data_IF_876067454549
#
_entry.id   IF_876067454549
#
_cell.length_a   1.000
_cell.length_b   1.000
_cell.length_c   1.000
_cell.angle_alpha   90.00
_cell.angle_beta   90.00
_cell.angle_gamma   90.00
#
_symmetry.space_group_name_H-M   'P 1'
#
loop_
_entity.id
_entity.type
_entity.pdbx_description
1 polymer ?
#
# COMPACT_ATOMS: atom_id res chain seq x y z
N UNK A 1 -25.20 -5.60 0.23
CA UNK A 1 -24.57 -4.18 0.47
C UNK A 1 -23.68 -4.43 2.02
N UNK A 2 -22.61 -4.25 1.43
CA UNK A 2 -21.76 -4.22 2.88
C UNK A 2 -22.29 -2.88 3.62
N UNK A 3 -22.15 -3.26 5.24
CA UNK A 3 -22.81 -2.37 6.05
C UNK A 3 -21.80 -1.28 6.45
N UNK A 4 -22.05 0.12 6.94
CA UNK A 4 -21.18 0.96 7.22
C UNK A 4 -20.09 0.07 8.84
N UNK A 5 -18.66 0.15 8.64
CA UNK A 5 -17.86 -0.11 9.52
C UNK A 5 -18.22 0.23 10.76
N UNK A 6 -17.69 -0.71 11.96
CA UNK A 6 -18.23 0.09 13.23
C UNK A 6 -17.29 1.64 13.86
N UNK A 7 -18.49 2.44 14.39
CA UNK A 7 -18.10 3.95 14.73
C UNK A 7 -17.09 3.63 15.55
N UNK A 8 -16.85 2.72 16.27
CA UNK A 8 -15.83 2.86 17.69
C UNK A 8 -14.62 2.54 16.62
N UNK A 9 -14.32 1.32 15.66
CA UNK A 9 -13.01 1.48 15.28
C UNK A 9 -12.60 2.83 14.20
N UNK A 10 -14.12 3.50 13.86
CA UNK A 10 -13.49 4.56 13.11
C UNK A 10 -12.81 5.69 13.87
N UNK A 11 -13.29 5.90 15.30
CA UNK A 11 -12.99 6.50 16.11
C UNK A 11 -11.56 6.36 16.86
N UNK A 12 -11.57 5.08 17.22
CA UNK A 12 -10.07 4.77 17.20
C UNK A 12 -9.05 4.92 16.17
N UNK A 13 -9.15 5.09 14.86
CA UNK A 13 -8.33 4.94 13.54
C UNK A 13 -7.92 6.55 14.32
N UNK A 14 -9.18 7.47 14.43
CA UNK A 14 -9.05 9.47 14.48
C UNK A 14 -8.16 9.51 16.21
N UNK A 15 -8.37 8.64 16.91
CA UNK A 15 -8.00 8.82 18.09
C UNK A 15 -6.22 8.63 17.43
N UNK A 16 -5.91 7.71 17.19
CA UNK A 16 -4.40 7.52 16.92
C UNK A 16 -3.76 7.99 15.87
N UNK A 17 -4.81 8.86 15.18
CA UNK A 17 -3.90 9.48 13.49
C UNK A 17 -4.44 10.76 13.58
N UNK A 18 -4.71 11.19 14.42
CA UNK A 18 -5.62 12.45 14.55
C UNK A 18 -4.43 13.76 14.09
N UNK A 19 -3.87 14.07 14.58
CA UNK A 19 -2.68 14.77 13.96
C UNK A 19 -2.34 15.05 12.85
N UNK A 20 -1.64 13.58 12.30
CA UNK A 20 -1.15 13.59 10.69
C UNK A 20 -2.01 14.19 9.84
N UNK A 21 -3.53 13.93 10.08
CA UNK A 21 -4.73 14.10 9.00
C UNK A 21 -4.68 15.70 8.81
N UNK A 22 -4.31 16.65 9.38
CA UNK A 22 -4.50 17.78 9.35
C UNK A 22 -3.62 18.35 8.29
N UNK A 23 -2.43 17.45 7.90
CA UNK A 23 -1.81 17.28 6.14
C UNK A 23 -2.75 17.35 5.40
N UNK A 24 -3.69 16.64 5.13
CA UNK A 24 -4.85 16.38 4.23
C UNK A 24 -5.67 17.20 4.27
N UNK A 25 -5.68 18.40 5.16
CA UNK A 25 -6.94 19.61 5.05
C UNK A 25 -6.69 20.49 3.81
N UNK A 26 -7.85 20.46 2.90
CA UNK A 26 -7.93 20.80 1.79
C UNK A 26 -7.41 20.27 0.58
N UNK A 27 -6.94 18.83 0.64
CA UNK A 27 -6.55 17.87 -0.54
C UNK A 27 -7.00 17.54 -0.97
N UNK A 28 -6.77 17.09 -2.22
CA UNK A 28 -7.01 15.56 -3.44
C UNK A 28 -6.32 14.83 -2.97
N UNK A 29 -6.62 13.60 -2.68
CA UNK A 29 -6.34 12.14 -3.09
C UNK A 29 -6.88 11.32 -4.09
N UNK A 30 -6.18 10.62 -4.79
CA UNK A 30 -6.51 9.61 -5.68
C UNK A 30 -6.05 7.83 -5.15
N UNK A 31 -6.99 7.35 -5.47
CA UNK A 31 -7.54 5.75 -4.98
C UNK A 31 -7.70 4.96 -6.01
N UNK A 32 -6.90 3.90 -5.95
CA UNK A 32 -6.76 3.15 -7.12
C UNK A 32 -7.29 1.76 -5.96
N UNK A 33 -8.00 0.76 -6.82
CA UNK A 33 -8.62 -0.25 -6.06
C UNK A 33 -9.53 0.32 -4.61
N UNK A 34 -10.22 1.35 -4.89
CA UNK A 34 -10.66 1.82 -3.44
C UNK A 34 -12.41 0.58 -3.61
N UNK A 35 -12.42 -0.02 -4.66
CA UNK A 35 -13.76 -0.70 -4.65
C UNK A 35 -13.63 -2.09 -3.54
N UNK A 36 -12.48 -2.36 -3.90
CA UNK A 36 -12.14 -3.61 -2.94
C UNK A 36 -12.18 -3.69 -1.60
N UNK A 37 -11.54 -5.01 -0.76
CA UNK A 37 -11.56 -5.06 0.50
C UNK A 37 -11.09 -4.27 1.12
N UNK A 38 -9.44 -3.81 1.07
CA UNK A 38 -9.00 -2.72 1.99
C UNK A 38 -9.20 -1.50 1.17
N UNK A 39 -9.63 -0.97 0.15
CA UNK A 39 -10.12 0.31 -0.14
C UNK A 39 -11.59 0.62 0.29
N UNK A 40 -12.23 -0.47 0.29
CA UNK A 40 -13.55 0.38 1.19
C UNK A 40 -13.03 0.91 2.53
N UNK A 41 -12.55 0.05 3.22
CA UNK A 41 -11.52 0.79 4.63
C UNK A 41 -11.27 1.84 4.67
N UNK A 42 -10.50 2.41 3.47
CA UNK A 42 -9.40 3.19 3.54
C UNK A 42 -10.50 4.56 2.80
N UNK A 43 -11.37 3.95 2.10
CA UNK A 43 -12.58 5.20 1.95
C UNK A 43 -13.63 5.20 2.92
N UNK A 44 -13.63 4.53 3.58
CA UNK A 44 -14.47 4.97 5.16
C UNK A 44 -13.86 5.78 5.99
N UNK A 45 -12.48 5.26 6.24
CA UNK A 45 -11.92 5.95 7.59
C UNK A 45 -11.57 7.38 7.03
N UNK A 46 -11.62 7.49 5.75
CA UNK A 46 -11.53 8.82 5.18
C UNK A 46 -12.75 10.05 5.71
N UNK A 47 -13.71 9.35 5.01
CA UNK A 47 -14.83 10.45 5.09
C UNK A 47 -15.40 10.37 6.16
N UNK A 48 -14.96 9.17 7.49
CA UNK A 48 -15.32 9.59 8.76
C UNK A 48 -14.50 10.66 9.43
N UNK A 49 -12.90 10.33 9.38
CA UNK A 49 -12.02 11.43 9.88
C UNK A 49 -12.49 12.87 9.01
N UNK A 50 -12.43 13.01 7.50
CA UNK A 50 -12.88 13.79 6.77
C UNK A 50 -14.07 14.92 7.28
N UNK A 51 -15.09 14.29 8.16
CA UNK A 51 -16.10 15.39 8.73
C UNK A 51 -15.66 15.46 9.88
N UNK A 52 -15.12 14.83 10.82
CA UNK A 52 -14.76 14.79 12.15
C UNK A 52 -13.93 15.70 12.36
N UNK A 53 -13.29 15.92 11.61
CA UNK A 53 -12.07 17.27 11.80
C UNK A 53 -12.38 17.98 10.18
N UNK A 54 -12.97 18.15 10.30
CA UNK A 54 -13.94 19.37 9.12
C UNK A 54 -12.71 19.81 7.71
N UNK A 55 -11.76 18.57 7.62
CA UNK A 55 -10.88 18.92 6.66
C UNK A 55 -10.98 19.24 5.22
N UNK A 56 -12.64 19.43 4.51
CA UNK A 56 -12.80 19.82 3.31
C UNK A 56 -11.73 19.13 2.02
N UNK A 57 -11.36 17.64 2.52
CA UNK A 57 -10.59 17.08 1.97
C UNK A 57 -11.57 16.08 0.40
N UNK A 58 -11.14 15.78 -0.46
CA UNK A 58 -11.62 14.76 -1.43
C UNK A 58 -11.04 13.65 -2.16
N UNK A 59 -11.46 12.54 -2.14
CA UNK A 59 -10.96 11.25 -2.33
C UNK A 59 -11.59 11.07 -4.06
N UNK A 60 -10.68 10.85 -4.94
CA UNK A 60 -11.24 10.65 -6.43
C UNK A 60 -10.88 8.47 -6.45
N UNK A 61 -11.64 7.50 -6.58
CA UNK A 61 -11.93 6.27 -6.54
C UNK A 61 -11.76 6.24 -7.77
N UNK A 62 -10.69 5.77 -8.55
CA UNK A 62 -10.58 4.79 -9.72
C UNK A 62 -11.27 3.53 -9.75
N UNK A 63 -12.41 3.45 -10.55
CA UNK A 63 -13.15 2.30 -10.41
C UNK A 63 -13.63 1.53 -12.15
N UNK A 64 -13.78 0.23 -12.06
CA UNK A 64 -13.74 0.24 -13.71
C UNK A 64 -15.71 0.56 -13.79
N UNK A 65 -16.34 0.24 -12.52
CA UNK A 65 -18.16 -0.06 -12.48
C UNK A 65 -18.36 1.08 -11.33
N UNK A 66 -18.78 2.50 -11.50
CA UNK A 66 -18.90 2.95 -10.72
C UNK A 66 -21.11 2.87 -9.92
N UNK A 67 -21.27 1.99 -10.82
CA UNK A 67 -22.69 1.65 -10.84
C UNK A 67 -22.61 -0.11 -9.42
N UNK A 68 -21.79 -0.34 -9.75
CA UNK A 68 -21.26 -1.86 -8.89
C UNK A 68 -20.47 -1.40 -7.48
N UNK A 69 -20.01 0.00 -7.34
CA UNK A 69 -19.42 0.25 -5.83
C UNK A 69 -20.92 0.99 -5.28
N UNK A 70 -21.72 1.56 -6.20
CA UNK A 70 -22.87 2.64 -4.87
C UNK A 70 -23.98 1.32 -5.07
N UNK A 71 -23.64 0.26 -5.74
CA UNK A 71 -24.92 -0.68 -4.87
C UNK A 71 -24.16 -1.70 -4.30
N UNK A 72 -22.43 -1.65 -3.95
CA UNK A 72 -22.03 -2.47 -2.49
C UNK A 72 -21.95 -1.55 -1.45
N UNK A 73 -21.24 -0.29 -1.27
CA UNK A 73 -21.69 0.73 -0.67
C UNK A 73 -22.00 2.31 -1.07
N UNK A 74 -23.06 2.07 -1.33
CA UNK A 74 -23.84 3.39 -1.12
C UNK A 74 -23.59 4.46 -0.33
N UNK A 75 -23.84 4.32 0.93
CA UNK A 75 -23.12 5.29 1.67
C UNK A 75 -22.04 5.54 1.46
N UNK A 76 -20.79 5.57 0.90
CA UNK A 76 -19.64 5.82 0.20
C UNK A 76 -19.68 6.80 -0.98
N UNK A 77 -20.65 5.95 -1.57
CA UNK A 77 -20.24 6.53 -3.23
C UNK A 77 -21.42 7.82 -3.36
N UNK A 78 -22.74 8.05 -1.77
CA UNK A 78 -23.11 8.99 -2.21
C UNK A 78 -22.27 10.29 -0.89
N UNK A 79 -21.09 10.03 -0.42
CA UNK A 79 -20.65 11.19 0.14
C UNK A 79 -19.88 12.38 -0.66
N UNK A 80 -20.02 13.55 -0.22
CA UNK A 80 -19.54 14.48 -1.32
C UNK A 80 -18.24 14.42 -1.56
N UNK A 81 -17.28 14.16 -0.45
CA UNK A 81 -15.90 13.81 -0.42
C UNK A 81 -15.78 12.77 -1.37
N UNK A 82 -16.03 11.83 -1.61
CA UNK A 82 -15.92 10.98 -2.77
C UNK A 82 -16.61 10.98 -4.08
N UNK A 83 -15.29 11.07 -4.72
CA UNK A 83 -15.43 11.28 -6.13
C UNK A 83 -15.30 9.38 -7.07
N UNK A 84 -16.38 9.37 -7.72
CA UNK A 84 -15.50 8.05 -8.62
C UNK A 84 -15.39 8.64 -10.23
N UNK A 85 -14.26 7.87 -10.37
CA UNK A 85 -13.71 8.20 -11.38
C UNK A 85 -13.42 6.96 -12.86
N UNK A 86 -13.81 6.79 -13.86
CA UNK A 86 -14.30 5.62 -14.97
C UNK A 86 -13.07 5.39 -15.32
N UNK A 87 -12.55 4.15 -15.40
CA UNK A 87 -10.94 3.91 -15.89
C UNK A 87 -10.84 2.53 -15.62
N UNK A 88 -9.68 1.78 -16.18
CA UNK A 88 -8.82 0.60 -15.75
C UNK A 88 -7.69 1.34 -15.42
N UNK A 89 -6.73 0.54 -14.30
CA UNK A 89 -6.07 1.00 -14.15
C UNK A 89 -4.67 0.94 -15.11
N UNK A 90 -4.41 0.30 -15.54
CA UNK A 90 -3.88 -0.15 -16.98
C UNK A 90 -3.25 0.80 -18.42
N UNK A 91 -4.73 1.63 -18.06
CA UNK A 91 -4.54 2.77 -19.20
C UNK A 91 -5.77 3.63 -19.24
N UNK A 92 -6.29 3.91 -17.59
CA UNK A 92 -7.05 5.36 -17.56
C UNK A 92 -6.36 6.52 -17.83
N UNK A 93 -7.44 7.15 -18.74
CA UNK A 93 -7.18 9.16 -18.74
C UNK A 93 -6.65 9.98 -17.14
N UNK A 94 -5.72 10.35 -17.55
CA UNK A 94 -5.58 11.15 -16.43
C UNK A 94 -6.69 12.13 -15.82
N UNK A 95 -7.34 11.86 -14.80
CA UNK A 95 -8.18 13.53 -14.28
C UNK A 95 -7.02 14.56 -14.00
N UNK A 96 -7.94 15.73 -14.21
CA UNK A 96 -7.58 17.09 -14.38
C UNK A 96 -6.88 17.57 -13.08
N UNK A 97 -6.06 18.24 -12.72
CA UNK A 97 -6.00 18.69 -11.39
C UNK A 97 -4.85 18.07 -10.78
N UNK A 98 -4.68 18.46 -9.36
CA UNK A 98 -3.32 18.50 -8.69
C UNK A 98 -4.18 17.22 -7.65
N UNK A 99 -3.22 16.38 -7.54
CA UNK A 99 -3.30 15.07 -6.22
C UNK A 99 -2.21 15.10 -5.56
N UNK A 100 -2.53 15.57 -4.54
CA UNK A 100 -1.31 15.80 -3.25
C UNK A 100 -1.16 14.10 -2.78
N UNK A 101 -1.25 13.39 -2.78
CA UNK A 101 -1.57 11.73 -2.40
C UNK A 101 -2.28 11.09 -3.16
N UNK A 102 -1.24 9.97 -3.77
CA UNK A 102 -1.86 8.78 -4.66
C UNK A 102 -2.04 7.63 -3.63
N UNK A 103 -2.69 6.38 -3.39
CA UNK A 103 -2.73 5.67 -2.94
C UNK A 103 -2.99 4.01 -3.95
N UNK A 104 -2.20 3.28 -4.52
CA UNK A 104 -2.30 2.48 -5.36
C UNK A 104 -2.96 0.87 -4.45
N UNK A 105 -3.58 0.66 -4.39
CA UNK A 105 -4.45 -0.66 -4.01
C UNK A 105 -5.01 -2.05 -5.02
N UNK A 106 -4.70 -1.03 -6.30
CA UNK A 106 -5.44 -2.10 -7.28
C UNK A 106 -4.82 -3.18 -7.48
N UNK A 107 -5.26 -4.56 -7.19
CA UNK A 107 -4.41 -5.75 -7.85
C UNK A 107 -6.00 -6.58 -7.76
N UNK A 108 -5.72 -7.70 -8.49
CA UNK A 108 -6.73 -8.56 -8.34
C UNK A 108 -5.94 -10.33 -7.17
N UNK A 109 -5.67 -10.48 -6.12
CA UNK A 109 -4.93 -11.11 -5.64
C UNK A 109 -6.05 -12.30 -5.30
N UNK A 110 -6.49 -12.57 -6.14
CA UNK A 110 -7.44 -14.02 -5.86
C UNK A 110 -6.38 -15.12 -6.63
N UNK A 111 -5.91 -16.02 -5.66
CA UNK A 111 -5.41 -17.64 -6.61
C UNK A 111 -5.61 -18.24 -7.15
N UNK A 112 -7.05 -18.28 -7.76
CA UNK A 112 -7.89 -18.84 -9.52
C UNK A 112 -7.13 -17.70 -10.25
N UNK A 113 -7.35 -16.70 -10.31
CA UNK A 113 -6.65 -15.62 -11.19
C UNK A 113 -5.19 -16.02 -11.68
N UNK A 114 -4.46 -16.12 -10.58
CA UNK A 114 -2.74 -16.37 -11.10
C UNK A 114 -2.59 -17.93 -12.24
N UNK A 115 -4.04 -18.60 -11.44
CA UNK A 115 -3.30 -19.79 -12.03
C UNK A 115 -4.14 -19.61 -13.85
N UNK A 116 -5.76 -19.19 -13.86
CA UNK A 116 -6.71 -19.07 -15.13
C UNK A 116 -6.07 -18.01 -15.82
N UNK A 117 -5.19 -16.97 -15.93
CA UNK A 117 -4.79 -16.08 -16.52
C UNK A 117 -3.39 -15.11 -15.71
N UNK A 118 -2.49 -15.89 -15.72
CA UNK A 118 -1.46 -14.96 -14.96
C UNK A 118 -0.89 -13.85 -15.86
N UNK A 119 -0.90 -13.76 -17.25
CA UNK A 119 -0.23 -13.15 -18.37
C UNK A 119 -1.26 -11.45 -17.84
N UNK A 120 -2.80 -12.09 -17.60
CA UNK A 120 -3.26 -10.59 -17.04
C UNK A 120 -3.11 -9.90 -15.65
N UNK A 121 -3.25 -10.76 -14.94
CA UNK A 121 -2.48 -10.34 -13.76
C UNK A 121 -1.48 -9.45 -13.78
N UNK A 122 -0.29 -9.91 -13.99
CA UNK A 122 0.86 -9.26 -14.32
C UNK A 122 0.98 -7.93 -14.77
N UNK A 123 0.11 -7.33 -16.38
CA UNK A 123 -0.41 -6.61 -16.40
C UNK A 123 -1.22 -5.50 -15.99
N UNK A 124 -1.78 -6.23 -15.10
CA UNK A 124 -2.35 -5.31 -14.05
C UNK A 124 -1.80 -4.74 -13.18
N UNK A 125 -0.87 -5.34 -12.63
CA UNK A 125 -0.20 -5.03 -11.29
C UNK A 125 1.01 -4.32 -11.74
N UNK A 126 1.64 -4.86 -13.06
CA UNK A 126 2.55 -4.00 -13.09
C UNK A 126 2.54 -2.25 -14.37
N UNK A 127 1.84 -2.46 -14.76
CA UNK A 127 1.55 -1.63 -15.99
C UNK A 127 -0.12 -0.44 -15.73
N UNK A 128 -0.55 -1.81 -14.49
CA UNK A 128 -1.44 -0.50 -13.08
C UNK A 128 -0.59 0.23 -12.25
N UNK A 129 0.97 -0.26 -12.08
CA UNK A 129 1.43 0.04 -10.74
C UNK A 129 2.20 1.65 -11.46
N UNK A 130 2.70 1.10 -12.73
CA UNK A 130 3.55 2.24 -13.66
C UNK A 130 2.59 4.00 -13.84
N UNK A 131 1.43 3.30 -14.44
CA UNK A 131 0.42 4.21 -14.77
C UNK A 131 0.01 5.05 -13.81
N UNK A 132 0.11 4.55 -12.42
CA UNK A 132 -0.14 5.14 -11.44
C UNK A 132 0.86 6.23 -10.88
N UNK A 133 1.92 5.48 -11.38
CA UNK A 133 3.16 6.28 -10.77
C UNK A 133 3.25 7.65 -11.57
N UNK A 134 3.13 7.60 -12.65
CA UNK A 134 3.09 8.17 -14.08
C UNK A 134 2.49 9.53 -13.51
N UNK A 135 0.75 8.64 -12.99
CA UNK A 135 0.15 9.52 -12.81
C UNK A 135 0.26 10.91 -11.69
N UNK A 136 0.98 10.17 -10.82
CA UNK A 136 1.56 10.76 -9.32
C UNK A 136 2.51 11.64 -9.91
N UNK A 137 3.19 11.47 -10.09
CA UNK A 137 4.56 11.64 -10.82
C UNK A 137 4.46 13.53 -11.81
N UNK A 138 3.21 13.49 -12.76
CA UNK A 138 2.92 14.87 -13.48
C UNK A 138 1.87 15.27 -12.61
N UNK A 139 1.08 14.63 -11.68
CA UNK A 139 -0.30 15.69 -11.22
C UNK A 139 0.01 16.38 -9.59
N UNK A 140 1.30 16.48 -9.09
CA UNK A 140 1.55 17.30 -7.97
C UNK A 140 1.47 16.23 -6.73
N UNK A 141 1.50 15.21 -6.70
CA UNK A 141 1.96 14.03 -5.80
C UNK A 141 3.34 14.72 -4.85
N UNK A 142 2.68 14.42 -3.41
CA UNK A 142 4.11 14.46 -2.77
C UNK A 142 4.16 12.96 -2.37
N UNK A 143 3.25 12.25 -2.02
CA UNK A 143 3.45 10.89 -1.46
C UNK A 143 2.66 9.97 -2.12
N UNK A 144 2.80 8.81 -2.28
CA UNK A 144 2.75 7.67 -3.21
C UNK A 144 3.05 6.42 -1.84
N UNK A 145 1.41 5.83 -1.94
CA UNK A 145 1.50 4.53 -1.28
C UNK A 145 1.50 3.70 -2.04
N UNK A 146 2.60 2.40 -2.52
CA UNK A 146 1.83 1.21 -2.83
C UNK A 146 1.27 -0.24 -2.10
N UNK A 147 0.60 -0.47 -2.03
CA UNK A 147 0.06 -1.36 -0.98
C UNK A 147 0.56 -3.13 -1.31
N UNK A 148 1.83 -3.28 -1.09
CA UNK A 148 2.91 -4.84 -1.46
C UNK A 148 1.90 -5.65 -0.94
N UNK A 149 2.73 -7.09 -0.74
CA UNK A 149 2.44 -8.20 -0.26
C UNK A 149 3.48 -9.01 0.69
N UNK A 150 3.35 -9.34 1.84
CA UNK A 150 4.68 -10.06 2.18
C UNK A 150 5.13 -11.47 0.85
N UNK A 151 3.92 -11.71 -0.13
CA UNK A 151 4.50 -12.19 -1.05
C UNK A 151 6.33 -11.91 -1.35
N UNK A 152 6.44 -11.31 -1.86
CA UNK A 152 7.39 -10.76 -2.08
C UNK A 152 9.02 -11.64 -1.65
N UNK A 153 8.74 -11.68 -0.56
CA UNK A 153 9.67 -12.97 0.40
C UNK A 153 9.33 -13.92 -0.16
N UNK A 154 8.69 -14.51 -0.92
CA UNK A 154 8.86 -15.91 -1.00
C UNK A 154 8.59 -17.16 0.02
N UNK A 155 8.98 -18.24 -0.25
CA UNK A 155 8.77 -19.01 1.02
C UNK A 155 9.86 -18.68 2.06
N UNK A 156 9.24 -18.91 3.27
CA UNK A 156 10.11 -18.09 4.54
C UNK A 156 10.88 -19.77 4.81
N UNK A 157 11.89 -19.52 5.48
CA UNK A 157 13.01 -20.32 5.67
C UNK A 157 12.32 -21.37 6.72
N UNK A 158 12.82 -22.69 6.80
CA UNK A 158 12.11 -23.13 8.22
C UNK A 158 13.49 -22.74 9.19
N UNK A 159 12.95 -22.65 10.44
CA UNK A 159 13.23 -21.64 11.71
C UNK A 159 13.12 -20.25 11.36
N UNK A 160 12.92 -19.98 10.50
CA UNK A 160 12.68 -18.45 10.75
C UNK A 160 11.61 -18.15 11.10
N UNK A 161 11.60 -17.58 12.72
CA UNK A 161 9.84 -17.46 12.87
C UNK A 161 9.10 -15.95 12.72
N UNK A 162 10.19 -15.37 11.65
CA UNK A 162 9.72 -13.31 11.46
C UNK A 162 10.75 -13.61 10.32
N UNK A 163 10.04 -12.78 9.15
CA UNK A 163 10.89 -12.24 8.51
C UNK A 163 11.01 -10.98 8.29
N UNK A 164 12.62 -10.27 8.89
CA UNK A 164 12.61 -9.02 8.61
C UNK A 164 11.95 -8.18 7.58
N UNK A 165 11.82 -6.86 7.78
CA UNK A 165 11.72 -5.88 6.26
C UNK A 165 13.16 -5.85 5.55
N UNK A 166 14.03 -6.40 5.47
CA UNK A 166 15.07 -5.85 4.98
C UNK A 166 15.67 -7.84 4.89
N UNK A 167 14.71 -8.79 4.75
CA UNK A 167 15.45 -10.14 3.95
C UNK A 167 15.42 -10.17 2.77
N UNK A 168 15.88 -10.33 2.00
CA UNK A 168 16.40 -10.57 0.88
C UNK A 168 16.01 -11.69 -0.36
N UNK A 169 14.84 -12.52 0.55
CA UNK A 169 14.13 -13.70 -0.07
C UNK A 169 13.39 -13.49 -1.54
N UNK A 170 13.15 -14.25 -2.06
CA UNK A 170 12.08 -13.86 -3.09
C UNK A 170 11.22 -15.45 -3.91
N UNK A 171 9.98 -15.07 -4.61
CA UNK A 171 9.65 -16.28 -4.73
C UNK A 171 10.50 -16.92 -6.05
N UNK A 172 10.15 -17.95 -6.66
CA UNK A 172 10.78 -18.95 -7.87
C UNK A 172 10.03 -17.96 -8.74
N UNK A 173 11.01 -17.57 -10.08
CA UNK A 173 10.88 -16.81 -11.51
C UNK A 173 10.32 -17.95 -12.17
N UNK A 174 10.69 -18.84 -12.11
CA UNK A 174 10.27 -20.02 -12.98
C UNK A 174 8.71 -20.87 -12.76
N UNK A 175 8.24 -20.38 -11.71
CA UNK A 175 6.91 -20.81 -11.47
C UNK A 175 5.95 -19.80 -11.81
N UNK A 176 4.92 -20.11 -12.70
CA UNK A 176 3.84 -19.51 -13.16
C UNK A 176 3.07 -18.79 -11.88
N UNK A 177 2.63 -19.74 -10.29
CA UNK A 177 2.25 -19.46 -9.31
C UNK A 177 2.81 -18.21 -8.76
N UNK A 178 3.85 -18.03 -8.96
CA UNK A 178 4.82 -16.52 -8.54
C UNK A 178 4.35 -15.07 -9.08
N UNK A 179 3.38 -15.41 -10.38
CA UNK A 179 2.89 -14.38 -10.93
C UNK A 179 2.67 -13.33 -10.51
N UNK A 180 2.24 -13.20 -8.79
CA UNK A 180 1.37 -12.25 -8.44
C UNK A 180 2.60 -11.89 -7.69
N UNK A 181 3.52 -12.14 -7.12
CA UNK A 181 4.35 -12.08 -6.10
C UNK A 181 5.92 -11.62 -6.52
N UNK A 182 6.05 -11.65 -8.16
CA UNK A 182 7.21 -11.08 -9.56
C UNK A 182 6.43 -9.91 -9.54
N UNK A 183 5.25 -9.87 -9.99
CA UNK A 183 4.52 -8.36 -10.19
C UNK A 183 4.52 -7.32 -9.12
N UNK A 184 4.34 -8.06 -7.52
CA UNK A 184 4.68 -6.83 -6.35
C UNK A 184 5.83 -6.43 -6.62
N UNK A 185 6.87 -7.63 -6.45
CA UNK A 185 8.37 -6.90 -6.29
C UNK A 185 8.62 -5.92 -7.40
N UNK A 186 8.32 -6.33 -9.14
CA UNK A 186 8.38 -4.99 -9.77
C UNK A 186 7.91 -3.89 -9.63
N UNK A 187 6.44 -3.67 -8.78
CA UNK A 187 6.03 -2.75 -8.16
C UNK A 187 6.77 -2.45 -7.35
N UNK A 188 7.21 -3.16 -6.60
CA UNK A 188 8.41 -2.10 -5.42
C UNK A 188 9.37 -1.17 -6.12
N UNK A 189 9.70 -2.10 -7.20
CA UNK A 189 11.34 -1.61 -8.27
C UNK A 189 10.86 -0.23 -8.78
N UNK A 190 9.41 -0.12 -9.46
CA UNK A 190 8.89 0.74 -10.20
C UNK A 190 8.72 2.12 -8.77
N UNK A 191 8.78 1.91 -7.70
CA UNK A 191 8.65 2.72 -6.65
C UNK A 191 9.59 3.58 -6.61
N UNK A 192 11.06 2.80 -6.41
CA UNK A 192 12.20 2.82 -6.02
C UNK A 192 12.75 3.81 -7.28
N UNK A 193 12.13 3.15 -8.38
CA UNK A 193 13.06 4.59 -9.53
C UNK A 193 12.45 5.60 -9.98
N UNK A 194 10.88 5.84 -9.90
CA UNK A 194 10.18 7.06 -9.94
C UNK A 194 10.66 8.01 -9.08
N UNK A 195 11.07 7.42 -7.51
CA UNK A 195 11.31 7.98 -6.55
C UNK A 195 12.70 8.68 -6.65
N UNK A 196 13.44 8.27 -7.59
CA UNK A 196 14.81 8.59 -7.38
C UNK A 196 14.92 9.25 -8.74
N UNK A 197 13.72 9.58 -9.74
CA UNK A 197 14.01 10.01 -10.70
C UNK A 197 12.80 11.29 -11.05
N UNK A 198 11.78 11.76 -9.37
CA UNK A 198 11.28 12.62 -9.64
C UNK A 198 11.24 13.20 -8.03
N UNK A 199 11.93 12.51 -7.11
CA UNK A 199 11.43 13.11 -6.04
C UNK A 199 10.31 12.50 -5.36
N UNK A 200 9.63 11.89 -5.83
CA UNK A 200 8.54 11.51 -5.21
C UNK A 200 8.03 10.54 -3.90
N UNK A 201 7.91 10.71 -2.66
CA UNK A 201 8.10 10.00 -1.60
C UNK A 201 7.00 8.67 -1.54
N UNK A 202 7.40 7.55 -1.95
CA UNK A 202 6.92 6.57 -2.14
C UNK A 202 7.12 5.46 -0.86
N UNK A 203 6.21 4.99 -0.84
CA UNK A 203 5.96 3.93 0.75
C UNK A 203 5.58 2.98 0.18
N UNK A 204 6.10 1.91 0.74
CA UNK A 204 5.37 0.40 0.60
C UNK A 204 5.14 -0.45 1.91
N UNK A 205 3.77 -0.54 1.87
CA UNK A 205 3.33 -1.94 2.76
C UNK A 205 3.16 -3.02 2.53
N UNK A 206 3.79 -3.79 2.58
CA UNK A 206 3.96 -5.33 2.38
C UNK A 206 2.69 -6.04 3.25
N UNK A 207 1.95 -6.07 3.02
CA UNK A 207 0.68 -6.68 3.46
C UNK A 207 0.40 -8.53 3.58
N UNK A 208 0.58 -8.78 4.65
CA UNK A 208 0.65 -10.45 4.73
C UNK A 208 -1.31 -10.46 5.04
N UNK A 209 -1.51 -11.90 4.35
CA UNK A 209 -2.72 -12.78 4.43
C UNK A 209 -2.17 -13.76 4.53
N UNK A 210 -2.71 -14.53 5.83
CA UNK A 210 -2.67 -16.24 6.04
C UNK A 210 -3.92 -16.54 4.85
N UNK A 211 -3.69 -17.46 4.25
CA UNK A 211 -3.84 -18.09 3.19
C UNK A 211 -5.48 -18.43 3.60
N UNK A 212 -5.19 -19.17 4.31
CA UNK A 212 -6.44 -20.19 4.62
C UNK A 212 -7.73 -19.86 5.40
N UNK A 213 -7.84 -18.93 6.24
CA UNK A 213 -8.58 -18.75 7.30
C UNK A 213 -9.14 -17.23 7.32
N UNK A 214 -8.31 -16.11 6.52
CA UNK A 214 -8.82 -14.41 6.77
C UNK A 214 -10.32 -14.61 5.44
N UNK A 215 -10.45 -14.89 4.79
CA UNK A 215 -11.73 -15.09 4.35
C UNK A 215 -13.13 -15.18 4.89
N UNK A 216 -13.06 -15.93 5.57
CA UNK A 216 -14.12 -16.61 6.83
C UNK A 216 -14.26 -15.42 7.79
N UNK A 217 -13.16 -14.98 8.11
CA UNK A 217 -12.90 -13.50 9.31
C UNK A 217 -12.92 -12.67 8.81
N UNK A 218 -12.93 -11.87 7.69
CA UNK A 218 -12.68 -10.50 6.53
C UNK A 218 -14.11 -9.94 6.78
N UNK A 219 -15.47 -11.14 7.44
CA UNK A 219 -16.82 -10.43 7.80
C UNK A 219 -16.68 -9.77 9.23
N UNK A 220 -15.96 -10.18 10.14
CA UNK A 220 -15.81 -10.00 11.39
C UNK A 220 -14.60 -9.22 12.07
N UNK A 221 -13.54 -9.11 11.17
CA UNK A 221 -12.51 -8.11 12.13
C UNK A 221 -12.78 -6.68 12.30
N UNK A 222 -12.37 -6.10 13.25
CA UNK A 222 -11.99 -4.68 13.87
C UNK A 222 -10.86 -4.77 12.64
N UNK A 223 -11.14 -2.97 12.17
CA UNK A 223 -10.17 -2.46 11.76
C UNK A 223 -9.34 -1.99 12.59
N UNK A 224 -7.84 -1.65 12.00
CA UNK A 224 -6.93 -0.76 12.15
C UNK A 224 -5.74 -0.65 10.87
N UNK A 225 -6.42 -0.34 10.07
CA UNK A 225 -5.05 -0.08 9.07
C UNK A 225 -4.70 0.86 7.91
N UNK A 226 -5.79 1.72 7.99
CA UNK A 226 -6.09 2.40 6.66
C UNK A 226 -5.42 3.61 6.09
N UNK A 227 -6.18 4.33 6.47
CA UNK A 227 -5.27 5.80 5.39
C UNK A 227 -3.85 6.57 6.16
N UNK A 228 -3.94 6.15 7.56
CA UNK A 228 -2.70 6.07 8.74
C UNK A 228 -1.57 6.25 7.69
N UNK A 229 -1.42 5.34 6.97
CA UNK A 229 0.00 4.26 6.56
C UNK A 229 -0.04 5.21 5.51
N UNK A 230 -0.48 6.05 4.55
CA UNK A 230 -0.60 7.03 3.71
C UNK A 230 0.34 8.43 4.36
N UNK A 231 0.00 8.82 5.67
CA UNK A 231 -0.11 9.91 5.89
C UNK A 231 0.89 10.08 7.04
N UNK A 232 1.49 8.90 7.43
CA UNK A 232 3.01 8.93 8.40
C UNK A 232 4.08 8.67 7.49
N UNK A 233 4.61 9.47 6.75
CA UNK A 233 5.73 9.42 6.23
C UNK A 233 7.10 9.80 7.46
N UNK A 234 6.33 10.30 8.51
CA UNK A 234 7.16 10.38 9.31
C UNK A 234 7.52 9.08 10.75
N UNK A 235 8.50 8.73 11.28
CA UNK A 235 8.98 7.61 12.10
C UNK A 235 8.04 7.56 13.46
N UNK A 236 7.39 6.32 13.30
CA UNK A 236 6.03 6.00 13.90
C UNK A 236 6.46 5.17 15.11
N UNK A 237 6.75 5.15 16.76
CA UNK A 237 6.61 4.58 17.73
C UNK A 237 5.42 3.72 17.79
N UNK A 238 4.91 2.93 17.12
CA UNK A 238 4.11 2.03 17.54
C UNK A 238 4.06 1.21 18.99
N UNK A 239 3.29 0.91 19.65
CA UNK A 239 2.58 0.25 20.89
C UNK A 239 2.39 -1.12 20.69
N UNK A 240 2.84 -1.45 20.38
CA UNK A 240 2.18 -3.07 19.75
C UNK A 240 1.60 -3.65 21.63
N UNK A 241 0.38 -3.94 20.96
CA UNK A 241 -0.07 -4.55 22.57
C UNK A 241 0.00 -6.16 22.07
N UNK A 242 1.03 -6.99 22.40
CA UNK A 242 1.29 -8.27 22.28
C UNK A 242 0.17 -9.03 23.03
N UNK A 243 -0.87 -10.05 22.15
CA UNK A 243 -1.85 -11.17 22.79
C UNK A 243 -0.35 -11.86 22.69
N UNK A 244 -0.83 -12.96 23.83
CA UNK A 244 0.12 -14.13 23.99
C UNK A 244 -0.27 -14.89 22.57
N UNK A 245 1.10 -15.19 21.61
CA UNK A 245 1.01 -16.30 21.39
C UNK A 245 1.19 -16.38 19.71
N UNK A 246 1.70 -15.36 19.22
CA UNK A 246 1.90 -15.13 17.60
C UNK A 246 2.97 -14.05 17.59
N UNK A 247 3.75 -15.32 16.48
CA UNK A 247 5.16 -14.69 16.37
C UNK A 247 4.92 -12.94 16.12
N UNK A 248 5.98 -11.95 16.64
CA UNK A 248 6.27 -10.50 16.15
C UNK A 248 7.26 -9.73 15.55
N UNK A 249 7.01 -9.52 14.39
CA UNK A 249 8.34 -8.86 14.12
C UNK A 249 8.96 -8.35 14.93
N UNK A 250 10.39 -7.83 15.29
CA UNK A 250 10.92 -6.72 15.75
C UNK A 250 11.10 -5.26 15.89
N UNK A 251 10.90 -4.79 14.32
CA UNK A 251 10.51 -3.23 13.74
C UNK A 251 9.04 -3.06 13.58
N UNK A 252 8.99 -1.96 13.51
CA UNK A 252 7.53 -1.15 13.56
C UNK A 252 6.25 -2.01 12.69
N UNK A 253 6.12 -3.45 13.38
CA UNK A 253 4.92 -3.81 12.84
C UNK A 253 3.49 -3.46 13.29
N UNK A 254 2.70 -3.60 12.56
CA UNK A 254 1.47 -3.17 13.03
C UNK A 254 0.72 -4.90 12.89
N UNK A 255 0.46 -5.65 14.20
CA UNK A 255 -0.55 -6.51 14.41
C UNK A 255 -1.77 -6.43 15.18
N UNK A 256 -2.66 -6.26 13.80
CA UNK A 256 -4.23 -6.54 13.95
C UNK A 256 -4.61 -8.11 14.00
N UNK A 257 -4.99 -8.34 14.51
CA UNK A 257 -5.97 -9.69 14.66
C UNK A 257 -5.79 -10.41 13.55
N UNK A 258 -4.81 -10.84 13.61
CA UNK A 258 -4.42 -11.90 12.00
C UNK A 258 -3.80 -11.66 10.81
N UNK A 259 -3.85 -9.97 10.59
CA UNK A 259 -3.20 -9.60 9.43
C UNK A 259 -1.54 -9.13 9.85
N UNK A 260 -0.04 -9.18 9.42
CA UNK A 260 0.96 -8.80 9.54
C UNK A 260 1.09 -7.19 8.77
N UNK A 261 1.63 -6.36 8.76
CA UNK A 261 2.01 -5.25 8.00
C UNK A 261 3.11 -4.89 8.42
N UNK A 262 4.33 -5.23 7.42
CA UNK A 262 5.53 -4.70 7.18
C UNK A 262 5.57 -3.68 6.25
N UNK A 263 6.35 -2.46 6.68
CA UNK A 263 6.48 -1.02 6.15
C UNK A 263 8.61 -1.33 5.69
N UNK A 264 8.15 -1.14 4.48
CA UNK A 264 9.70 -0.30 3.80
C UNK A 264 9.70 1.28 3.84
N UNK A 265 10.71 2.03 4.18
CA UNK A 265 11.09 2.84 3.68
C UNK A 265 12.11 3.01 2.63
N UNK A 266 11.67 3.96 1.66
CA UNK A 266 12.77 3.74 0.93
C UNK A 266 13.81 5.02 1.44
N UNK A 267 14.81 4.44 1.73
CA UNK A 267 15.73 5.62 2.34
C UNK A 267 16.35 6.04 1.33
N UNK A 268 16.27 7.35 1.29
CA UNK A 268 16.87 8.34 -0.08
C UNK A 268 18.50 8.10 0.71
N UNK A 269 19.19 7.48 -0.49
CA UNK A 269 20.70 6.62 -0.46
C UNK A 269 21.64 8.17 -0.39
N UNK A 270 21.90 8.78 0.52
CA UNK A 270 22.92 9.74 0.61
C UNK A 270 23.95 8.94 0.45
N UNK A 271 24.69 9.14 -1.24
CA UNK A 271 26.04 8.79 -1.62
C UNK A 271 27.02 9.55 -0.45
N UNK A 272 27.69 9.16 0.35
CA UNK A 272 28.91 9.59 0.96
C UNK A 272 30.17 9.22 0.19
N UNK A 273 30.49 10.19 -0.31
CA UNK A 273 31.64 9.73 -1.37
C UNK A 273 32.66 9.43 -0.52
N UNK A 274 32.80 8.49 -1.19
CA UNK A 274 33.96 7.66 -0.51
C UNK A 274 35.56 8.36 -1.30
N UNK A 275 36.19 9.13 -0.07
CA UNK A 275 37.11 9.32 -0.71
C UNK A 275 38.28 8.02 -1.09
N UNK A 276 38.61 7.63 -2.27
CA UNK A 276 39.51 7.15 -2.76
C UNK A 276 41.06 7.46 -2.00
N UNK A 277 41.29 6.36 -1.26
CA UNK A 277 42.72 6.49 -0.54
C UNK A 277 43.24 5.69 -1.78
N UNK A 278 44.09 5.84 -2.74
CA UNK A 278 45.18 5.38 -3.31
C UNK A 278 46.26 4.86 -2.07
N UNK A 279 45.79 3.39 -2.02
CA UNK A 279 47.62 2.70 -1.27
C UNK A 279 47.98 2.13 -2.86
N UNK A 280 49.14 2.80 -2.71
CA UNK A 280 50.56 2.45 -3.34
C UNK A 280 50.31 0.68 -3.04
N UNK A 281 50.75 -0.08 -4.36
CA UNK A 281 51.05 -1.21 -4.56
C UNK A 281 52.39 -1.47 -4.43
N UNK A 282 53.40 -1.13 -4.03
CA UNK A 282 55.06 -1.48 -3.83
C UNK A 282 55.64 -3.30 -4.42
N UNK A 283 55.92 -2.94 -5.39
CA UNK A 283 56.66 -3.89 -6.00
C UNK A 283 57.64 -4.44 -5.53
N UNK A 284 57.93 -5.73 -4.77
CA UNK A 284 58.88 -6.32 -4.50
C UNK A 284 59.19 -7.68 -5.32
N UNK A 285 60.31 -7.79 -5.78
CA UNK A 285 60.52 -9.07 -7.08
C UNK A 285 60.99 -10.41 -5.93
N UNK A 286 61.08 -11.41 -5.83
CA UNK A 286 61.69 -12.57 -5.95
C UNK A 286 60.91 -14.35 -6.24
#
# INVERSE_FOLDING_TARGET
>A
MASPLSTVDMDLILADTRDIWYEARGQRLFLTGGTGFFGCWLVESFCHVNQMLSLGAEITLLTRSPEAFSKKCPHLASDPAVKLYVGDVRNFVFPSGEYRYVIHAATEARARQAEEAPLEMLSTIVAGTERTLEFAATHGAKKFLLTSSGAVYGKQPDGMTHVPEDYEGAPDPLKPASVYAEGKRISELLCAIYQKRTGLECKIARCWASADRIFHWMSILPSETSLVMCLQAVPFRFRAMARRGVPICTLPTLSFGYGLFCFRRLHSCRLTSARHTTSAFSNSPR
#
